data_IF_237243630101
#
_entry.id   IF_237243630101
#
_cell.length_a   1.000
_cell.length_b   1.000
_cell.length_c   1.000
_cell.angle_alpha   90.00
_cell.angle_beta   90.00
_cell.angle_gamma   90.00
#
_symmetry.space_group_name_H-M   'P 1'
#
loop_
_entity.id
_entity.type
_entity.pdbx_description
1 polymer ?
#
# COMPACT_ATOMS: atom_id res chain seq x y z
N UNK A 1 0.35 0.93 -6.50
CA UNK A 1 0.82 0.09 -5.37
C UNK A 1 0.89 -1.61 -6.06
N UNK A 2 -0.10 -2.46 -6.25
CA UNK A 2 -0.64 -3.60 -6.92
C UNK A 2 0.28 -3.88 -8.57
N UNK A 3 -0.17 -2.35 -8.76
CA UNK A 3 0.66 -2.27 -10.72
C UNK A 3 1.86 -2.50 -10.88
N UNK A 4 2.58 -2.23 -9.50
CA UNK A 4 4.15 -2.76 -9.43
C UNK A 4 4.71 -4.22 -9.73
N UNK A 5 3.56 -4.63 -8.68
CA UNK A 5 4.58 -5.87 -7.88
C UNK A 5 4.55 -7.18 -9.17
N UNK A 6 5.95 -7.73 -8.81
CA UNK A 6 6.62 -8.79 -9.89
C UNK A 6 5.05 -9.60 -10.37
N UNK A 7 4.21 -10.31 -9.60
CA UNK A 7 2.89 -11.34 -9.42
C UNK A 7 2.07 -10.74 -10.41
N UNK A 8 2.20 -9.76 -10.38
CA UNK A 8 0.42 -8.60 -10.66
C UNK A 8 -0.01 -9.47 -11.73
N UNK A 9 0.41 -9.38 -12.84
CA UNK A 9 -0.13 -10.17 -14.52
C UNK A 9 -0.73 -11.72 -13.80
N UNK A 10 -0.03 -12.49 -13.48
CA UNK A 10 0.00 -13.68 -12.81
C UNK A 10 -1.34 -13.86 -11.51
N UNK A 11 -1.40 -12.74 -11.08
CA UNK A 11 -2.41 -12.90 -9.95
C UNK A 11 -3.94 -12.19 -10.87
N UNK A 12 -4.18 -11.36 -11.32
CA UNK A 12 -4.82 -10.90 -12.33
C UNK A 12 -5.75 -12.23 -13.61
N UNK A 13 -4.46 -12.97 -13.87
CA UNK A 13 -5.11 -13.81 -15.18
C UNK A 13 -5.35 -14.87 -14.08
N UNK A 14 -5.11 -15.00 -12.72
CA UNK A 14 -5.79 -16.35 -12.23
C UNK A 14 -7.09 -16.20 -11.56
N UNK A 15 -7.06 -14.77 -11.04
CA UNK A 15 -8.62 -14.03 -10.81
C UNK A 15 -9.70 -14.08 -12.01
N UNK A 16 -9.22 -13.80 -12.76
CA UNK A 16 -9.92 -13.48 -14.25
C UNK A 16 -10.54 -14.75 -14.51
N UNK A 17 -9.83 -16.16 -14.78
CA UNK A 17 -10.06 -16.72 -15.23
C UNK A 17 -10.98 -18.49 -13.83
N UNK A 18 -10.69 -17.41 -12.74
CA UNK A 18 -11.49 -18.27 -11.94
C UNK A 18 -13.16 -17.56 -11.43
N UNK A 19 -13.38 -16.51 -11.71
CA UNK A 19 -15.14 -15.83 -12.28
C UNK A 19 -15.85 -16.64 -12.98
N UNK A 20 -16.49 -17.43 -12.30
CA UNK A 20 -17.84 -17.80 -13.27
C UNK A 20 -19.27 -17.09 -12.84
N UNK A 21 -19.56 -16.30 -13.87
CA UNK A 21 -20.93 -15.90 -13.64
C UNK A 21 -21.52 -16.10 -14.65
N UNK A 22 -23.28 -16.95 -14.53
CA UNK A 22 -23.86 -17.27 -14.91
C UNK A 22 -24.54 -16.04 -15.70
N UNK A 23 -24.66 -15.12 -16.15
CA UNK A 23 -25.50 -14.27 -17.18
C UNK A 23 -25.34 -13.90 -18.69
N UNK A 24 -26.21 -13.13 -19.64
CA UNK A 24 -25.50 -12.38 -20.79
C UNK A 24 -24.09 -11.60 -20.83
N UNK A 25 -23.38 -12.11 -21.75
CA UNK A 25 -22.17 -11.52 -22.18
C UNK A 25 -21.58 -10.20 -21.74
N UNK A 26 -22.47 -9.22 -21.84
CA UNK A 26 -22.04 -7.60 -21.20
C UNK A 26 -22.57 -7.64 -19.33
N UNK A 27 -22.94 -8.51 -19.03
CA UNK A 27 -23.26 -8.89 -17.71
C UNK A 27 -21.86 -9.57 -16.99
N UNK A 28 -21.25 -10.50 -17.55
CA UNK A 28 -20.46 -11.67 -17.38
C UNK A 28 -19.14 -10.14 -17.20
N UNK A 29 -18.96 -9.38 -18.32
CA UNK A 29 -17.88 -8.60 -18.55
C UNK A 29 -17.87 -7.86 -16.92
N UNK A 30 -18.68 -7.18 -16.82
CA UNK A 30 -19.23 -5.88 -15.65
C UNK A 30 -19.12 -6.70 -14.31
N UNK A 31 -19.60 -8.18 -14.24
CA UNK A 31 -19.56 -9.15 -12.57
C UNK A 31 -18.08 -9.38 -12.73
N UNK A 32 -16.98 -9.59 -13.37
CA UNK A 32 -15.89 -9.85 -13.55
C UNK A 32 -15.15 -8.73 -13.18
N UNK A 33 -15.55 -7.54 -14.07
CA UNK A 33 -14.45 -5.87 -13.62
C UNK A 33 -14.65 -5.51 -11.80
N UNK A 34 -16.41 -5.83 -11.38
CA UNK A 34 -16.30 -5.83 -9.70
C UNK A 34 -15.83 -6.76 -9.25
N UNK A 35 -15.71 -7.89 -9.30
CA UNK A 35 -15.04 -8.88 -8.53
C UNK A 35 -13.58 -8.63 -8.32
N UNK A 36 -12.99 -8.91 -9.65
CA UNK A 36 -11.52 -8.13 -9.70
C UNK A 36 -11.34 -6.96 -9.03
N UNK A 37 -11.98 -5.30 -8.85
CA UNK A 37 -11.80 -4.39 -8.21
C UNK A 37 -12.01 -4.98 -6.50
N UNK A 38 -12.90 -5.50 -6.38
CA UNK A 38 -12.84 -6.22 -5.09
C UNK A 38 -11.58 -7.06 -4.22
N UNK A 39 -10.83 -7.99 -5.18
CA UNK A 39 -10.29 -8.54 -4.80
C UNK A 39 -8.62 -7.62 -5.00
N UNK A 40 -8.38 -7.11 -5.75
CA UNK A 40 -7.71 -6.09 -6.15
C UNK A 40 -7.22 -5.27 -5.01
N UNK A 41 -8.25 -4.56 -3.80
CA UNK A 41 -8.43 -3.64 -3.33
C UNK A 41 -8.41 -4.69 -1.44
N UNK A 42 -8.72 -5.65 -1.85
CA UNK A 42 -8.00 -6.69 -0.56
C UNK A 42 -6.67 -6.81 -0.60
N UNK A 43 -5.96 -7.34 -1.49
CA UNK A 43 -4.42 -7.87 -2.03
C UNK A 43 -3.90 -6.57 -1.80
N UNK A 44 -4.36 -5.30 -2.48
CA UNK A 44 -3.45 -4.11 -1.74
C UNK A 44 -3.46 -3.76 -0.54
N UNK A 45 -4.38 -4.49 0.16
CA UNK A 45 -4.41 -4.39 1.97
C UNK A 45 -3.35 -4.93 2.49
N UNK A 46 -3.75 -6.29 1.93
CA UNK A 46 -2.35 -7.38 2.01
C UNK A 46 -1.10 -7.50 2.07
N UNK A 47 -0.86 -7.05 0.87
CA UNK A 47 0.57 -7.23 0.54
C UNK A 47 1.01 -5.67 0.62
N UNK A 48 0.46 -4.37 0.87
CA UNK A 48 1.06 -3.08 1.11
C UNK A 48 0.49 -2.78 2.37
N UNK A 49 -0.32 -3.00 3.58
CA UNK A 49 -0.50 -2.67 4.58
C UNK A 49 -2.10 -1.69 3.81
N UNK A 50 -2.69 -0.86 4.69
CA UNK A 50 -3.10 0.52 4.98
C UNK A 50 -1.83 1.08 4.74
N UNK A 51 -1.59 2.38 3.91
CA UNK A 51 -0.62 2.79 3.88
C UNK A 51 -0.35 4.24 5.06
N UNK A 52 -1.71 4.56 5.22
CA UNK A 52 -2.26 5.57 6.11
C UNK A 52 -1.75 4.83 7.87
N UNK A 53 -2.16 3.85 8.02
CA UNK A 53 -1.85 2.84 9.41
C UNK A 53 -0.46 2.69 9.63
N UNK A 54 0.73 2.76 8.11
CA UNK A 54 2.10 2.38 8.49
C UNK A 54 2.95 3.98 8.52
N UNK A 55 2.62 5.07 7.74
CA UNK A 55 2.84 6.25 7.97
C UNK A 55 2.24 6.72 9.58
N UNK A 56 1.58 6.27 9.76
CA UNK A 56 0.87 6.96 11.13
C UNK A 56 1.91 5.93 12.52
N UNK A 57 1.80 5.33 12.36
CA UNK A 57 2.87 4.22 12.96
C UNK A 57 4.55 4.66 13.07
N UNK A 58 4.92 5.02 11.82
CA UNK A 58 6.18 5.77 11.92
C UNK A 58 6.60 6.91 12.87
N UNK A 59 5.25 8.14 12.01
CA UNK A 59 5.20 9.17 12.58
C UNK A 59 4.95 9.25 13.90
N UNK A 60 4.87 7.85 14.66
CA UNK A 60 4.51 7.73 15.98
C UNK A 60 6.07 7.40 16.95
N UNK A 61 6.40 6.38 16.02
CA UNK A 61 7.69 6.09 16.61
C UNK A 61 8.98 7.65 16.78
N UNK A 62 8.67 8.22 15.72
CA UNK A 62 9.67 9.17 15.32
C UNK A 62 9.44 10.27 16.16
N UNK A 63 8.08 10.68 17.01
CA UNK A 63 7.89 11.88 17.47
C UNK A 63 8.29 10.87 18.89
N UNK A 64 8.14 9.72 19.33
CA UNK A 64 8.68 9.17 20.41
C UNK A 64 10.09 9.54 20.68
N UNK A 65 11.09 9.59 19.59
CA UNK A 65 12.44 9.33 19.87
C UNK A 65 12.84 11.09 19.96
N UNK A 66 12.12 12.21 18.91
CA UNK A 66 12.01 13.36 19.41
C UNK A 66 11.51 14.02 21.39
N UNK A 67 10.96 13.39 21.36
CA UNK A 67 10.40 13.86 22.89
C UNK A 67 11.59 13.04 23.76
N UNK A 68 12.04 11.54 23.43
CA UNK A 68 13.33 11.73 24.14
C UNK A 68 14.47 12.45 24.50
N UNK A 69 15.17 12.90 22.90
CA UNK A 69 15.74 14.22 22.82
C UNK A 69 15.67 15.11 23.35
N UNK A 70 14.63 16.05 23.69
CA UNK A 70 14.27 17.03 24.28
C UNK A 70 14.47 16.75 25.77
N UNK A 71 14.72 15.64 26.35
CA UNK A 71 15.27 15.44 27.78
C UNK A 71 16.60 14.87 27.51
N UNK A 72 17.19 14.09 26.71
CA UNK A 72 18.44 13.37 26.95
C UNK A 72 19.08 13.66 25.62
N UNK A 73 19.98 13.75 25.33
CA UNK A 73 20.59 13.32 23.55
C UNK A 73 20.75 11.88 23.29
N UNK A 74 20.46 11.83 22.05
CA UNK A 74 20.36 10.33 21.11
C UNK A 74 21.28 9.51 22.10
N UNK A 75 20.93 8.32 21.71
CA UNK A 75 22.24 7.71 21.51
C UNK A 75 23.11 6.91 20.05
N UNK A 76 23.81 6.99 19.69
CA UNK A 76 24.27 6.41 18.33
C UNK A 76 23.54 5.75 17.67
N UNK A 77 22.79 4.35 18.05
CA UNK A 77 21.99 3.60 18.46
C UNK A 77 20.61 4.15 17.91
N UNK A 78 20.35 5.01 18.52
CA UNK A 78 19.12 5.96 18.44
C UNK A 78 18.49 7.15 17.04
N UNK A 79 19.79 7.26 17.08
CA UNK A 79 19.90 8.13 15.62
C UNK A 79 20.02 7.37 14.40
N UNK A 80 20.23 6.02 14.93
CA UNK A 80 20.45 5.28 13.55
C UNK A 80 19.19 4.54 13.28
N UNK A 81 18.18 4.11 14.45
CA UNK A 81 16.86 3.89 14.18
C UNK A 81 15.97 5.11 13.78
N UNK A 82 16.20 5.89 14.41
CA UNK A 82 15.53 7.60 13.96
C UNK A 82 15.66 7.81 12.42
N UNK A 83 16.99 7.43 11.62
CA UNK A 83 17.29 7.51 10.50
C UNK A 83 16.68 6.87 9.51
N UNK A 84 16.53 5.76 10.15
CA UNK A 84 15.85 4.13 9.27
C UNK A 84 14.34 4.61 9.16
N UNK A 85 14.12 5.09 10.38
CA UNK A 85 12.38 5.45 10.18
C UNK A 85 11.93 6.40 9.34
N UNK A 86 12.82 7.44 8.71
CA UNK A 86 12.83 8.42 8.71
C UNK A 86 12.60 8.08 7.02
N UNK A 87 13.89 7.25 6.41
CA UNK A 87 13.95 6.72 5.61
C UNK A 87 13.26 5.36 5.25
N UNK A 88 12.21 4.95 5.75
CA UNK A 88 11.01 3.82 5.72
C UNK A 88 9.78 4.95 5.53
N UNK A 89 9.42 6.01 6.41
CA UNK A 89 8.70 6.79 5.94
C UNK A 89 8.79 7.62 4.57
N UNK A 90 10.02 8.12 4.23
CA UNK A 90 10.29 8.47 2.91
C UNK A 90 9.64 7.42 1.68
N UNK A 91 9.99 6.47 1.75
CA UNK A 91 9.62 5.35 1.15
C UNK A 91 7.86 5.05 1.02
N UNK A 92 6.96 5.29 2.36
CA UNK A 92 5.46 5.45 2.18
C UNK A 92 5.46 6.54 1.77
N UNK A 93 5.60 8.16 1.47
CA UNK A 93 5.50 8.95 0.98
C UNK A 93 5.32 8.58 -0.73
N UNK A 94 6.71 8.49 -1.22
CA UNK A 94 6.42 7.72 -2.58
C UNK A 94 5.56 7.27 -3.22
N UNK A 95 5.17 6.15 -2.33
CA UNK A 95 4.25 5.15 -2.64
C UNK A 95 2.77 5.70 -2.04
N UNK A 96 2.53 6.09 -1.23
CA UNK A 96 1.60 7.48 -1.29
C UNK A 96 0.97 7.99 -2.90
N UNK A 97 2.06 8.95 -3.11
CA UNK A 97 1.92 10.02 -4.37
C UNK A 97 2.00 8.92 -5.63
N UNK A 98 2.72 7.62 -5.36
CA UNK A 98 2.23 6.80 -6.73
C UNK A 98 0.87 6.04 -6.50
N UNK A 99 0.18 6.09 -5.77
CA UNK A 99 -0.99 5.66 -5.39
C UNK A 99 -2.27 6.31 -5.84
N UNK A 100 -1.88 8.04 -5.41
CA UNK A 100 -2.48 8.74 -5.89
C UNK A 100 -2.50 9.38 -7.24
N UNK A 101 -1.50 8.95 -8.24
CA UNK A 101 -1.33 9.57 -9.33
C UNK A 101 -2.18 8.47 -10.18
N UNK A 102 -2.32 7.01 -9.95
CA UNK A 102 -2.94 6.07 -10.59
C UNK A 102 -4.08 6.38 -10.50
N UNK A 103 -4.89 6.48 -9.17
CA UNK A 103 -6.06 7.17 -9.28
C UNK A 103 -6.79 8.48 -10.02
N UNK A 104 -5.87 9.35 -10.04
CA UNK A 104 -6.05 10.66 -11.09
C UNK A 104 -5.80 9.96 -12.43
N UNK A 105 -5.12 9.73 -13.36
CA UNK A 105 -5.40 8.28 -14.45
C UNK A 105 -6.21 7.91 -14.89
N UNK A 106 -7.02 7.61 -13.76
CA UNK A 106 -8.00 6.58 -14.13
C UNK A 106 -9.21 7.42 -14.15
N UNK A 107 -9.30 8.46 -14.04
CA UNK A 107 -10.29 9.81 -14.28
C UNK A 107 -10.15 10.44 -14.76
#
# INVERSE_FOLDING_TARGET
MWLKADDFEEKVRQWWTSYQIPRTPSFIFAGKLKALKKDLKLWNRQSFGDIGERKKSKEVEIKGLERIQENWPLTQEEIAVKKELEADLERIVVLEETSWCQKLRAL
#
